data_IF_347614056310
#
_entry.id   IF_347614056310
#
_cell.length_a   1.000
_cell.length_b   1.000
_cell.length_c   1.000
_cell.angle_alpha   90.00
_cell.angle_beta   90.00
_cell.angle_gamma   90.00
#
_symmetry.space_group_name_H-M   'P 1'
#
loop_
_entity.id
_entity.type
_entity.pdbx_description
1 polymer ?
#
# COMPACT_ATOMS: atom_id res chain seq x y z
N UNK A 1 -12.50 -28.93 -23.01
CA UNK A 1 -11.99 -28.26 -21.52
C UNK A 1 -11.20 -26.93 -21.84
N UNK A 2 -11.74 -26.41 -20.91
CA UNK A 2 -10.79 -24.93 -21.09
C UNK A 2 -10.33 -24.54 -19.38
N UNK A 3 -9.22 -23.22 -19.71
CA UNK A 3 -9.12 -22.92 -18.87
C UNK A 3 -8.81 -21.01 -18.65
N UNK A 4 -9.40 -20.92 -17.21
CA UNK A 4 -10.04 -19.38 -16.93
C UNK A 4 -9.16 -19.01 -15.15
N UNK A 5 -8.00 -18.65 -15.52
CA UNK A 5 -7.51 -18.38 -14.30
C UNK A 5 -6.52 -17.04 -14.76
N UNK A 6 -6.84 -16.22 -13.90
CA UNK A 6 -5.73 -15.26 -13.01
C UNK A 6 -4.83 -15.25 -11.96
N UNK A 7 -3.46 -14.56 -11.86
CA UNK A 7 -2.65 -14.85 -10.50
C UNK A 7 -1.87 -13.60 -10.32
N UNK A 8 -2.31 -12.60 -9.83
CA UNK A 8 -1.76 -11.35 -9.67
C UNK A 8 -1.06 -11.28 -8.16
N UNK A 9 0.28 -9.97 -7.83
CA UNK A 9 0.95 -9.96 -6.85
C UNK A 9 0.77 -8.58 -7.11
N UNK A 10 0.10 -7.66 -6.20
CA UNK A 10 0.39 -5.74 -6.61
C UNK A 10 -0.29 -5.45 -5.55
N UNK A 11 -0.55 -3.94 -5.36
CA UNK A 11 -0.61 -3.48 -4.23
C UNK A 11 -2.57 -2.68 -4.54
N UNK A 12 -3.01 -2.93 -3.02
CA UNK A 12 -4.75 -2.05 -3.42
C UNK A 12 -4.24 -0.53 -3.56
N UNK A 13 -5.04 0.02 -4.93
CA UNK A 13 -5.24 1.28 -4.92
C UNK A 13 -6.19 2.41 -4.25
N UNK A 14 -7.03 1.59 -3.42
CA UNK A 14 -8.04 2.46 -2.74
C UNK A 14 -8.71 1.77 -1.38
N UNK A 15 -9.49 1.82 -0.57
CA UNK A 15 -10.40 0.78 0.24
C UNK A 15 -11.29 0.29 -0.46
N UNK A 16 -11.57 -0.91 -0.18
CA UNK A 16 -12.83 -1.90 -0.61
C UNK A 16 -13.72 -1.37 -0.95
N UNK A 17 -15.03 -0.78 -1.69
CA UNK A 17 -16.24 -0.47 -1.78
C UNK A 17 -17.12 -1.73 -1.45
N UNK A 18 -17.82 -1.42 -0.16
CA UNK A 18 -18.63 -2.89 -0.22
C UNK A 18 -20.29 -2.47 -0.32
N UNK A 19 -21.02 -3.77 -1.13
CA UNK A 19 -22.02 -3.47 -1.40
C UNK A 19 -22.85 -4.70 -0.35
N UNK A 20 -24.18 -4.79 -0.39
CA UNK A 20 -25.19 -5.51 0.09
C UNK A 20 -26.10 -5.56 -1.07
N UNK A 21 -25.87 -6.86 -2.03
CA UNK A 21 -26.72 -6.53 -3.15
C UNK A 21 -28.43 -7.02 -3.12
N UNK A 22 -28.32 -8.05 -1.39
CA UNK A 22 -29.41 -8.79 -0.90
C UNK A 22 -29.18 -9.04 0.13
N UNK A 23 -29.98 -9.66 1.03
CA UNK A 23 -30.07 -9.88 1.94
C UNK A 23 -29.03 -11.35 2.50
N UNK A 24 -28.06 -10.93 3.46
CA UNK A 24 -27.01 -12.59 3.54
C UNK A 24 -25.95 -12.37 2.66
N UNK A 25 -26.19 -11.47 1.18
CA UNK A 25 -24.95 -11.23 0.38
C UNK A 25 -24.16 -9.96 0.46
N UNK A 26 -22.72 -9.79 0.21
CA UNK A 26 -22.34 -8.92 0.37
C UNK A 26 -20.69 -9.14 -0.42
N UNK A 27 -20.15 -7.58 -1.50
CA UNK A 27 -19.72 -7.97 -2.50
C UNK A 27 -18.65 -6.40 -2.22
N UNK A 28 -17.13 -7.00 -2.31
CA UNK A 28 -16.47 -6.10 -1.96
C UNK A 28 -15.72 -6.26 -3.29
N UNK A 29 -15.64 -4.69 -3.97
CA UNK A 29 -14.45 -4.22 -4.88
C UNK A 29 -13.81 -2.96 -4.81
N UNK A 30 -12.55 -3.74 -5.44
CA UNK A 30 -11.47 -2.48 -5.51
C UNK A 30 -10.15 -2.21 -6.38
N UNK A 31 -9.35 -1.65 -6.71
CA UNK A 31 -8.35 -1.83 -7.83
C UNK A 31 -7.39 -2.52 -7.15
N UNK A 32 -6.64 -3.10 -8.04
CA UNK A 32 -4.94 -3.97 -7.67
C UNK A 32 -3.95 -3.00 -8.62
N UNK A 33 -3.19 -2.46 -7.92
CA UNK A 33 -2.10 -2.11 -8.83
C UNK A 33 -0.95 -3.56 -9.51
N UNK A 34 -0.47 -3.79 -10.13
CA UNK A 34 0.71 -4.10 -11.11
C UNK A 34 1.54 -3.49 -11.65
N UNK A 35 3.20 -3.69 -11.70
CA UNK A 35 3.46 -2.47 -11.74
C UNK A 35 5.01 -3.14 -12.31
N UNK A 36 5.17 -2.84 -13.86
CA UNK A 36 6.78 -3.63 -14.26
C UNK A 36 7.96 -1.71 -14.47
N UNK A 37 8.93 -2.90 -13.61
CA UNK A 37 9.40 -1.83 -13.21
C UNK A 37 10.15 -0.37 -14.86
N UNK A 38 10.73 0.47 -14.34
CA UNK A 38 11.43 1.22 -15.86
C UNK A 38 12.74 0.13 -16.21
N UNK A 39 13.19 0.02 -17.15
CA UNK A 39 14.18 -0.06 -17.45
C UNK A 39 15.20 -0.02 -18.99
N UNK A 40 16.41 0.03 -18.80
CA UNK A 40 17.01 0.64 -20.06
C UNK A 40 17.04 -0.87 -21.13
N UNK A 41 17.36 -0.52 -22.49
CA UNK A 41 17.12 -1.23 -23.22
C UNK A 41 18.31 -1.49 -23.54
N UNK A 42 19.24 -2.68 -24.37
CA UNK A 42 20.80 -3.00 -24.68
C UNK A 42 20.76 -1.96 -25.92
N UNK A 43 20.05 -1.12 -26.81
CA UNK A 43 20.12 -0.04 -27.58
C UNK A 43 20.13 1.19 -26.78
N UNK A 44 19.75 1.38 -25.34
CA UNK A 44 20.07 2.27 -24.72
C UNK A 44 19.04 3.22 -24.40
N UNK A 45 17.80 2.52 -25.00
CA UNK A 45 16.00 3.24 -24.62
C UNK A 45 15.54 2.79 -23.48
N UNK A 46 15.57 3.80 -22.50
CA UNK A 46 14.60 3.74 -21.55
C UNK A 46 13.30 3.76 -21.74
N UNK A 47 12.74 3.02 -21.33
CA UNK A 47 12.10 2.54 -20.65
C UNK A 47 11.04 2.76 -19.32
N UNK A 48 10.15 3.59 -20.06
CA UNK A 48 9.52 3.76 -17.61
C UNK A 48 8.57 3.08 -17.47
N UNK A 49 8.26 2.74 -15.93
CA UNK A 49 7.87 1.94 -15.24
C UNK A 49 6.66 2.20 -15.70
N UNK A 50 5.55 1.02 -15.83
CA UNK A 50 4.24 0.98 -16.59
C UNK A 50 3.54 0.81 -14.86
N UNK A 51 2.16 0.69 -15.01
CA UNK A 51 1.27 0.42 -14.25
C UNK A 51 -0.01 -0.05 -14.76
N UNK A 52 -0.33 -1.06 -14.35
CA UNK A 52 -1.47 -2.01 -14.97
C UNK A 52 -2.72 -1.77 -13.85
N UNK A 53 -3.71 -1.56 -14.03
CA UNK A 53 -4.86 -1.17 -12.86
C UNK A 53 -5.99 -2.45 -13.24
N UNK A 54 -6.21 -3.57 -12.05
CA UNK A 54 -7.10 -4.70 -12.38
C UNK A 54 -8.36 -4.55 -11.58
N UNK A 55 -9.70 -4.36 -11.94
CA UNK A 55 -10.35 -4.20 -10.98
C UNK A 55 -10.97 -6.02 -10.56
N UNK A 56 -10.94 -5.71 -9.25
CA UNK A 56 -11.28 -7.31 -8.39
C UNK A 56 -12.42 -6.97 -7.51
N UNK A 57 -13.21 -7.99 -7.45
CA UNK A 57 -14.48 -8.51 -7.00
C UNK A 57 -14.28 -9.66 -6.50
N UNK A 58 -14.74 -9.48 -5.13
CA UNK A 58 -14.87 -10.75 -3.85
C UNK A 58 -15.79 -10.32 -3.49
N UNK A 59 -16.67 -11.92 -3.02
CA UNK A 59 -18.06 -11.80 -2.50
C UNK A 59 -18.13 -13.26 -1.16
N UNK A 60 -18.85 -12.89 -0.52
CA UNK A 60 -19.30 -14.15 0.49
C UNK A 60 -18.20 -13.14 1.59
N UNK A 61 -17.35 -14.75 2.12
CA UNK A 61 -16.43 -14.54 3.45
C UNK A 61 -15.15 -14.00 2.76
N UNK A 62 -14.90 -13.99 1.49
CA UNK A 62 -13.55 -12.93 1.46
C UNK A 62 -14.13 -11.22 1.25
N UNK A 63 -15.24 -11.29 1.02
CA UNK A 63 -15.48 -9.51 1.00
C UNK A 63 -15.81 -9.53 2.64
N UNK A 64 -16.33 -9.94 3.48
CA UNK A 64 -16.07 -9.90 4.67
C UNK A 64 -14.62 -9.61 5.35
N UNK A 65 -13.84 -10.33 4.63
CA UNK A 65 -12.47 -10.06 5.22
C UNK A 65 -11.88 -9.11 4.54
N UNK A 66 -12.46 -8.78 3.34
CA UNK A 66 -11.72 -7.21 2.50
C UNK A 66 -12.30 -6.06 3.49
N UNK A 67 -13.60 -6.13 3.82
CA UNK A 67 -14.02 -4.93 4.71
C UNK A 67 -13.15 -4.31 5.94
N UNK A 68 -12.75 -6.24 6.35
CA UNK A 68 -12.10 -5.67 7.73
C UNK A 68 -11.00 -5.37 7.29
N UNK A 69 -9.78 -6.14 7.01
CA UNK A 69 -8.41 -6.24 6.78
C UNK A 69 -8.06 -5.87 5.87
N UNK A 70 -8.73 -5.27 4.38
CA UNK A 70 -7.87 -5.12 3.14
C UNK A 70 -8.13 -3.30 2.77
N UNK A 71 -7.42 -2.67 2.98
CA UNK A 71 -7.12 -1.06 3.20
C UNK A 71 -5.88 -0.89 1.65
N UNK A 72 -6.52 0.50 1.50
CA UNK A 72 -5.40 1.30 0.40
C UNK A 72 -4.05 1.08 0.40
N UNK A 73 -3.25 0.27 -0.21
CA UNK A 73 -1.59 -0.19 -0.07
C UNK A 73 -1.55 -1.49 0.39
N UNK A 74 -2.17 -1.87 0.38
CA UNK A 74 -2.04 -3.17 1.11
C UNK A 74 -1.62 -4.47 0.03
N UNK A 75 -0.62 -5.06 0.14
CA UNK A 75 0.34 -5.70 -0.97
C UNK A 75 -0.57 -7.35 -0.61
N UNK A 76 -1.21 -7.86 -1.76
CA UNK A 76 -1.93 -8.83 -2.12
C UNK A 76 -2.06 -9.90 -2.93
N UNK A 77 -2.10 -10.75 -2.87
CA UNK A 77 -1.59 -11.85 -3.71
C UNK A 77 -2.99 -12.80 -3.82
N UNK A 78 -3.54 -12.27 -5.59
CA UNK A 78 -4.90 -13.07 -5.69
C UNK A 78 -4.55 -13.98 -6.71
N UNK A 79 -5.50 -15.09 -6.56
CA UNK A 79 -5.73 -16.14 -7.88
C UNK A 79 -7.26 -16.00 -7.88
N UNK A 80 -8.14 -15.70 -9.26
CA UNK A 80 -9.42 -15.59 -9.67
C UNK A 80 -9.51 -16.06 -11.03
N UNK A 81 -10.42 -15.81 -11.58
CA UNK A 81 -10.78 -15.66 -12.79
C UNK A 81 -11.46 -14.60 -13.72
N UNK A 82 -11.26 -14.92 -14.83
CA UNK A 82 -12.06 -13.36 -15.59
C UNK A 82 -13.18 -13.26 -15.96
N UNK A 83 -13.71 -12.50 -15.42
CA UNK A 83 -15.27 -11.94 -15.48
C UNK A 83 -15.55 -10.92 -16.96
N UNK A 84 -16.57 -10.78 -17.88
CA UNK A 84 -16.56 -9.26 -18.14
C UNK A 84 -18.03 -9.55 -18.06
N UNK A 85 -18.62 -8.36 -17.96
CA UNK A 85 -20.46 -8.11 -18.08
C UNK A 85 -20.20 -6.62 -18.51
N UNK A 86 -21.84 -6.69 -18.95
CA UNK A 86 -22.20 -5.42 -19.52
C UNK A 86 -23.18 -4.78 -18.56
N UNK A 87 -23.24 -3.76 -18.82
CA UNK A 87 -24.15 -2.35 -18.10
C UNK A 87 -24.67 -1.45 -18.84
N UNK A 88 -25.54 -0.76 -18.53
CA UNK A 88 -26.54 0.27 -19.23
C UNK A 88 -25.50 2.02 -18.41
N UNK A 89 -24.84 2.52 -18.97
CA UNK A 89 -25.12 3.88 -18.14
C UNK A 89 -25.86 4.91 -18.40
N UNK A 90 -25.49 6.03 -17.69
CA UNK A 90 -26.74 7.09 -17.98
C UNK A 90 -26.99 7.74 -18.72
N UNK A 91 -26.09 7.16 -19.87
CA UNK A 91 -26.35 8.01 -21.64
C UNK A 91 -26.85 7.30 -22.39
N UNK A 92 -27.72 5.43 -22.13
CA UNK A 92 -28.09 4.81 -22.02
C UNK A 92 -27.36 4.08 -23.17
N UNK A 93 -25.84 4.18 -23.09
CA UNK A 93 -24.41 3.59 -23.53
C UNK A 93 -24.39 2.25 -22.74
N UNK A 94 -24.16 0.91 -23.56
CA UNK A 94 -23.75 -0.57 -22.93
C UNK A 94 -22.64 -0.08 -23.09
N UNK A 95 -21.85 -0.72 -21.98
CA UNK A 95 -20.44 -0.85 -21.65
C UNK A 95 -20.17 -1.97 -20.85
N UNK A 96 -18.83 -2.35 -21.18
CA UNK A 96 -18.66 -3.66 -20.27
C UNK A 96 -17.06 -3.32 -19.91
N UNK A 97 -17.52 -4.47 -18.71
CA UNK A 97 -16.21 -4.16 -17.71
C UNK A 97 -15.50 -5.62 -17.57
N UNK A 98 -14.61 -5.47 -17.72
CA UNK A 98 -13.62 -7.08 -17.02
C UNK A 98 -13.54 -7.06 -15.99
N UNK A 99 -13.69 -7.94 -15.26
CA UNK A 99 -13.02 -7.53 -13.92
C UNK A 99 -12.43 -9.12 -13.29
N UNK A 100 -11.55 -9.23 -11.80
CA UNK A 100 -10.98 -10.52 -11.47
C UNK A 100 -11.95 -10.94 -10.45
N UNK A 101 -13.12 -12.10 -10.66
CA UNK A 101 -13.54 -12.77 -9.51
C UNK A 101 -12.38 -13.40 -8.85
N UNK A 102 -12.10 -12.82 -7.72
CA UNK A 102 -11.36 -13.56 -6.50
C UNK A 102 -11.49 -15.27 -5.77
N UNK A 103 -11.10 -15.52 -6.20
CA UNK A 103 -11.33 -17.32 -5.87
C UNK A 103 -10.57 -17.12 -4.32
N UNK A 104 -9.05 -16.98 -4.18
CA UNK A 104 -8.17 -17.04 -3.41
C UNK A 104 -7.52 -15.89 -3.42
N UNK A 105 -6.84 -15.31 -1.72
CA UNK A 105 -6.17 -14.60 -1.90
C UNK A 105 -5.32 -14.48 -0.75
N UNK A 106 -3.88 -13.79 -0.28
CA UNK A 106 -3.37 -13.47 0.76
C UNK A 106 -2.83 -12.27 0.96
N UNK A 107 -3.10 -11.47 1.99
CA UNK A 107 -2.49 -10.64 2.18
C UNK A 107 -1.08 -10.11 2.84
N UNK A 108 -0.18 -10.15 1.93
CA UNK A 108 1.61 -9.87 2.49
C UNK A 108 2.04 -8.34 3.11
N UNK A 109 2.90 -8.87 4.20
CA UNK A 109 3.21 -7.47 4.60
C UNK A 109 2.98 -6.94 5.59
N UNK A 110 1.39 -7.78 6.04
CA UNK A 110 1.14 -7.30 7.54
C UNK A 110 1.69 -7.04 8.99
N UNK A 111 3.00 -6.80 8.74
CA UNK A 111 4.09 -6.15 9.98
C UNK A 111 3.92 -4.80 9.58
N UNK A 112 3.22 -4.55 11.51
CA UNK A 112 3.41 -3.21 11.48
C UNK A 112 4.31 -2.51 11.46
N UNK A 113 4.44 -1.46 10.33
CA UNK A 113 5.18 -0.54 9.37
C UNK A 113 4.76 1.00 10.11
N UNK A 114 4.20 0.69 11.10
CA UNK A 114 3.63 1.95 11.29
C UNK A 114 4.15 2.87 12.56
N UNK A 115 5.08 1.58 13.71
CA UNK A 115 5.26 2.39 14.92
C UNK A 115 6.92 2.50 15.02
N UNK A 116 7.92 2.63 14.14
CA UNK A 116 9.38 2.37 13.88
C UNK A 116 9.64 4.03 13.66
N UNK A 117 8.85 4.34 13.08
CA UNK A 117 9.38 5.86 12.12
C UNK A 117 9.41 7.02 13.69
N UNK A 118 8.34 6.54 14.43
CA UNK A 118 8.62 7.94 15.41
C UNK A 118 9.11 7.76 16.90
N UNK A 119 9.56 6.91 16.64
CA UNK A 119 10.98 6.81 17.98
C UNK A 119 12.57 6.30 17.10
N UNK A 120 12.81 7.02 15.98
CA UNK A 120 13.98 7.83 15.50
C UNK A 120 13.59 9.55 15.78
N UNK A 121 13.47 10.02 16.71
CA UNK A 121 14.15 11.03 17.21
C UNK A 121 15.19 10.92 17.86
N UNK A 122 16.45 11.23 16.77
CA UNK A 122 17.53 11.10 18.00
C UNK A 122 17.45 11.74 19.21
N UNK A 123 17.41 11.19 20.21
CA UNK A 123 18.13 11.80 21.48
C UNK A 123 19.03 12.76 21.20
N UNK A 124 19.06 13.61 21.06
CA UNK A 124 20.03 14.82 21.35
C UNK A 124 20.05 14.17 22.44
N UNK A 125 21.43 13.97 22.84
CA UNK A 125 21.76 13.70 23.81
C UNK A 125 22.18 15.11 23.95
N UNK A 126 21.82 16.24 24.70
CA UNK A 126 21.68 17.26 25.54
C UNK A 126 22.67 16.62 26.73
N UNK A 127 23.72 16.56 26.34
CA UNK A 127 24.71 16.83 26.92
C UNK A 127 25.17 17.97 27.15
N UNK A 128 24.67 19.04 27.57
CA UNK A 128 24.87 20.55 27.96
C UNK A 128 25.83 20.02 28.38
N UNK A 129 27.88 20.43 27.94
CA UNK A 129 28.78 21.06 28.91
C UNK A 129 28.19 21.81 29.85
N UNK A 130 28.16 21.25 31.29
CA UNK A 130 27.98 22.00 32.22
C UNK A 130 29.24 23.01 31.84
N UNK A 131 29.27 24.05 31.96
CA UNK A 131 30.10 25.02 31.86
C UNK A 131 31.21 24.47 33.24
N UNK A 132 32.08 24.30 33.16
CA UNK A 132 32.53 23.60 34.45
C UNK A 132 33.52 25.68 33.98
N UNK A 133 32.83 25.52 35.33
CA UNK A 133 33.27 27.14 36.09
C UNK A 133 34.70 26.78 36.62
N UNK A 134 35.42 26.73 35.69
CA UNK A 134 36.94 26.59 36.20
C UNK A 134 36.95 27.91 36.84
N UNK A 135 36.92 27.45 38.33
CA UNK A 135 36.81 28.82 39.13
C UNK A 135 38.28 29.69 38.58
N UNK A 136 38.71 29.99 37.96
CA UNK A 136 39.92 30.87 38.02
C UNK A 136 39.46 31.55 39.51
N UNK A 137 40.28 31.42 40.55
CA UNK A 137 40.56 31.82 41.51
C UNK A 137 41.99 32.74 40.92
N UNK A 138 41.94 33.32 40.12
CA UNK A 138 42.39 34.25 39.74
C UNK A 138 42.29 35.22 41.20
N UNK A 139 44.09 34.74 41.94
CA UNK A 139 43.87 35.31 43.09
C UNK A 139 43.85 36.99 42.85
N UNK A 140 43.17 37.84 43.26
CA UNK A 140 43.30 39.25 42.61
C UNK A 140 44.36 39.82 43.30
N UNK A 141 45.10 39.30 44.51
CA UNK A 141 46.46 39.60 44.64
C UNK A 141 47.79 39.41 44.44
N UNK A 142 47.48 38.34 43.31
CA UNK A 142 48.94 38.34 42.35
C UNK A 142 49.01 38.78 41.38
N UNK A 143 48.92 40.76 41.77
CA UNK A 143 49.62 41.10 40.01
C UNK A 143 51.13 41.03 39.87
N UNK A 144 51.74 40.31 38.96
CA UNK A 144 53.03 40.60 38.51
C UNK A 144 53.25 41.49 37.92
N UNK A 145 54.30 42.68 38.99
CA UNK A 145 54.80 43.37 38.31
C UNK A 145 56.01 43.20 37.13
#
# INVERSE_FOLDING_TARGET
MSVNKVILLGNVGRDPEVRYPSQGQIVASFPLATSDRAYTTSSGTQVPERTEWHNLVMWGRNAEVAEKYIRKGTRLYVEGRLRTRNYEDRNKIRRYVTEIYVESFEMLGGGKRTDNMQQAQPSAAQSEPQPQQAGDMVNPGEVPF
#
